data_IF_487780456732
#
_entry.id   IF_487780456732
#
_cell.length_a   1.000
_cell.length_b   1.000
_cell.length_c   1.000
_cell.angle_alpha   90.00
_cell.angle_beta   90.00
_cell.angle_gamma   90.00
#
_symmetry.space_group_name_H-M   'P 1'
#
loop_
_entity.id
_entity.type
_entity.pdbx_description
1 polymer ?
#
# COMPACT_ATOMS: atom_id res chain seq x y z
N UNK A 1 15.20 3.82 37.47
CA UNK A 1 15.70 3.51 35.74
C UNK A 1 14.78 4.27 35.13
N UNK A 2 15.19 5.54 34.49
CA UNK A 2 14.25 6.35 33.71
C UNK A 2 14.21 5.94 32.01
N UNK A 3 12.65 4.99 32.67
CA UNK A 3 12.07 4.26 31.03
C UNK A 3 12.00 5.68 30.16
N UNK A 4 12.94 5.96 29.32
CA UNK A 4 13.28 7.03 28.30
C UNK A 4 11.66 6.40 27.36
N UNK A 5 10.65 7.17 27.49
CA UNK A 5 9.01 6.91 26.44
C UNK A 5 9.59 6.06 25.49
N UNK A 6 9.85 4.67 25.31
CA UNK A 6 9.85 4.13 23.95
C UNK A 6 8.66 4.39 23.15
N UNK A 7 8.43 4.73 22.53
CA UNK A 7 7.41 5.04 21.83
C UNK A 7 6.97 3.52 21.15
N UNK A 8 5.70 3.12 21.52
CA UNK A 8 5.32 1.89 21.50
C UNK A 8 4.96 1.95 19.91
N UNK A 9 5.49 3.04 19.07
CA UNK A 9 4.75 2.91 17.88
C UNK A 9 6.40 3.86 16.70
N UNK A 10 6.98 3.16 16.02
CA UNK A 10 7.85 4.26 15.16
C UNK A 10 7.46 5.00 14.24
N UNK A 11 8.30 5.38 13.50
CA UNK A 11 7.40 6.26 12.30
C UNK A 11 7.08 5.42 11.11
N UNK A 12 7.15 4.46 10.78
CA UNK A 12 6.91 3.58 9.85
C UNK A 12 5.23 2.99 10.10
N UNK A 13 4.92 2.80 12.10
CA UNK A 13 3.94 2.11 11.79
C UNK A 13 2.72 3.46 12.23
N UNK A 14 3.28 4.96 11.95
CA UNK A 14 2.34 5.87 11.94
C UNK A 14 1.96 6.27 10.79
N UNK A 15 3.51 5.85 9.53
CA UNK A 15 3.37 6.39 8.55
C UNK A 15 1.80 5.01 7.87
N UNK A 16 1.66 3.87 8.42
CA UNK A 16 1.12 2.26 7.94
C UNK A 16 -0.42 2.74 8.42
N UNK A 17 -0.55 3.72 9.63
CA UNK A 17 -1.98 3.60 10.30
C UNK A 17 -2.99 5.01 8.99
N UNK A 18 -1.37 5.89 8.77
CA UNK A 18 -2.06 7.17 8.08
C UNK A 18 -2.12 6.48 6.58
N UNK A 19 -1.83 5.56 6.39
CA UNK A 19 -1.98 4.63 5.10
C UNK A 19 -3.51 4.00 5.13
N UNK A 20 -3.69 3.09 5.76
CA UNK A 20 -4.96 2.77 6.52
C UNK A 20 -6.28 3.79 6.83
N UNK A 21 -5.47 4.89 7.10
CA UNK A 21 -6.83 5.73 7.43
C UNK A 21 -7.11 6.80 5.90
N UNK A 22 -6.43 7.00 5.29
CA UNK A 22 -6.32 7.63 4.27
C UNK A 22 -7.16 7.11 3.07
N UNK A 23 -6.63 5.56 2.86
CA UNK A 23 -7.24 4.47 1.76
C UNK A 23 -8.78 4.41 2.55
N UNK A 24 -9.23 4.51 4.00
CA UNK A 24 -10.24 4.52 4.15
C UNK A 24 -11.13 5.19 3.72
N UNK A 25 -10.99 6.69 4.22
CA UNK A 25 -11.50 8.00 3.47
C UNK A 25 -11.25 8.05 2.57
N UNK A 26 -10.63 7.89 1.41
CA UNK A 26 -11.07 7.80 -0.21
C UNK A 26 -11.42 6.98 -0.65
N UNK A 27 -11.42 5.39 -0.29
CA UNK A 27 -12.04 4.43 -0.71
C UNK A 27 -12.25 3.29 -0.02
N UNK A 28 -13.41 3.24 0.95
CA UNK A 28 -13.54 2.24 1.55
C UNK A 28 -13.54 0.78 1.55
N UNK A 29 -14.14 0.83 -0.20
CA UNK A 29 -14.23 -0.31 -0.40
C UNK A 29 -12.88 -1.27 -0.98
N UNK A 30 -11.59 -0.77 -1.11
CA UNK A 30 -10.71 -0.61 -1.45
C UNK A 30 -10.15 -1.08 0.24
N UNK A 31 -10.36 -0.02 0.99
CA UNK A 31 -9.68 -0.44 2.33
C UNK A 31 -10.11 -1.72 2.74
N UNK A 32 -11.50 -1.95 2.96
CA UNK A 32 -11.84 -3.24 4.02
C UNK A 32 -11.11 -4.45 2.83
N UNK A 33 -10.37 -4.14 1.81
CA UNK A 33 -10.15 -5.37 0.82
C UNK A 33 -8.55 -5.46 1.22
N UNK A 34 -7.81 -4.61 2.41
CA UNK A 34 -6.71 -5.23 2.55
C UNK A 34 -6.50 -6.40 3.10
N UNK A 35 -5.81 -7.40 2.83
CA UNK A 35 -5.51 -8.28 3.41
C UNK A 35 -4.15 -8.52 4.34
N UNK A 36 -2.73 -7.66 4.50
CA UNK A 36 -2.16 -7.44 4.83
C UNK A 36 -1.14 -6.16 4.54
N UNK A 37 -0.51 -5.70 5.93
CA UNK A 37 0.28 -4.69 5.86
C UNK A 37 1.58 -4.77 6.11
N UNK A 38 2.44 -4.98 5.48
CA UNK A 38 3.82 -5.34 5.92
C UNK A 38 5.14 -4.05 6.00
N UNK A 39 6.02 -4.27 7.00
CA UNK A 39 7.10 -2.81 7.03
C UNK A 39 8.41 -3.63 6.74
N UNK A 40 8.49 -2.96 5.72
CA UNK A 40 9.87 -3.63 5.22
C UNK A 40 10.97 -2.55 4.99
N UNK A 41 12.01 -3.12 5.60
CA UNK A 41 13.03 -1.69 5.81
C UNK A 41 14.11 -1.23 4.76
N UNK A 42 13.75 -2.40 3.71
CA UNK A 42 14.33 -2.44 2.13
C UNK A 42 13.33 -1.15 1.04
N UNK A 43 12.02 -2.01 1.28
CA UNK A 43 10.60 -1.70 0.49
C UNK A 43 9.97 -0.39 1.23
N UNK A 44 10.01 -0.30 2.51
CA UNK A 44 8.76 0.64 3.24
C UNK A 44 7.53 0.01 3.30
N UNK A 45 6.59 0.27 3.71
CA UNK A 45 5.08 0.32 3.31
C UNK A 45 4.63 -1.10 2.28
N UNK A 46 4.59 -2.11 2.79
CA UNK A 46 3.66 -2.98 1.40
C UNK A 46 2.78 -3.68 1.80
N UNK A 47 1.14 -3.56 0.93
CA UNK A 47 -0.05 -3.80 1.47
C UNK A 47 -0.03 -4.56 0.35
N UNK A 48 -1.21 -5.35 0.93
CA UNK A 48 -2.01 -6.46 0.20
C UNK A 48 -3.33 -6.82 0.20
N UNK A 49 -3.72 -6.52 -0.97
CA UNK A 49 -4.96 -6.74 -1.03
C UNK A 49 -5.76 -8.10 -1.63
N UNK A 50 -7.18 -8.36 -0.71
CA UNK A 50 -7.59 -9.59 -1.33
C UNK A 50 -7.86 -9.94 -2.86
N UNK A 51 -8.30 -8.46 -3.17
CA UNK A 51 -8.60 -9.07 -5.17
C UNK A 51 -7.54 -9.13 -5.63
N UNK A 52 -6.51 -8.90 -5.53
CA UNK A 52 -4.77 -8.61 -6.21
C UNK A 52 -4.37 -9.96 -6.58
N UNK A 53 -4.76 -10.71 -5.71
CA UNK A 53 -4.38 -12.55 -5.73
C UNK A 53 -3.23 -12.48 -4.60
N UNK A 54 -3.02 -11.78 -3.74
CA UNK A 54 -1.87 -11.24 -2.95
C UNK A 54 -0.91 -10.78 -3.49
N UNK A 55 -0.70 -9.67 -4.87
CA UNK A 55 -0.21 -9.20 -5.35
C UNK A 55 0.52 -8.09 -4.75
N UNK A 56 1.87 -7.87 -4.29
CA UNK A 56 2.24 -6.70 -3.20
C UNK A 56 1.95 -5.74 -4.02
N UNK A 57 2.07 -4.67 -3.00
CA UNK A 57 1.73 -3.32 -3.17
C UNK A 57 3.10 -2.71 -2.67
N UNK A 58 4.15 -2.17 -3.45
CA UNK A 58 5.05 -1.51 -2.58
C UNK A 58 4.04 0.24 -2.64
N UNK A 59 4.20 0.66 -1.47
CA UNK A 59 3.71 2.01 -1.30
C UNK A 59 5.13 2.83 -1.14
N UNK A 60 5.88 2.06 -0.15
CA UNK A 60 7.28 2.82 0.58
C UNK A 60 6.84 4.37 1.82
N UNK A 61 7.52 5.42 1.60
CA UNK A 61 7.73 6.42 2.45
C UNK A 61 7.09 7.39 2.00
N UNK A 62 6.30 8.34 2.90
CA UNK A 62 5.82 9.68 2.30
C UNK A 62 4.91 9.66 1.22
N UNK A 63 4.18 11.03 0.73
CA UNK A 63 3.50 11.09 -0.11
C UNK A 63 2.15 10.04 -0.11
N UNK A 64 1.77 10.21 1.21
CA UNK A 64 0.69 8.87 0.89
C UNK A 64 -0.72 9.45 0.66
N UNK A 65 -1.32 10.55 1.03
CA UNK A 65 -2.62 10.50 0.25
C UNK A 65 -2.34 10.89 -1.16
N UNK A 66 -1.07 11.03 -2.30
CA UNK A 66 -0.81 10.76 -3.58
C UNK A 66 -1.11 9.72 -4.02
N UNK A 67 -0.39 8.45 -3.05
CA UNK A 67 0.05 7.08 -3.50
C UNK A 67 -1.23 6.70 -3.42
N UNK A 68 -2.31 7.00 -2.01
CA UNK A 68 -3.74 6.31 -2.46
C UNK A 68 -4.48 6.70 -2.77
N UNK A 69 -4.50 7.82 -4.04
CA UNK A 69 -4.85 8.38 -4.68
C UNK A 69 -4.81 7.60 -6.01
N UNK A 70 -3.12 7.30 -6.14
CA UNK A 70 -3.00 6.36 -7.36
C UNK A 70 -3.41 5.08 -7.63
N UNK A 71 -3.88 4.51 -6.09
CA UNK A 71 -4.10 2.84 -5.63
C UNK A 71 -5.46 2.89 -6.38
N UNK A 72 -6.25 3.87 -5.44
CA UNK A 72 -7.70 3.71 -5.73
C UNK A 72 -8.22 4.01 -7.12
N UNK A 73 -7.53 4.93 -8.02
CA UNK A 73 -7.72 5.13 -9.18
C UNK A 73 -7.75 3.18 -10.02
N UNK A 74 -6.58 3.15 -9.77
CA UNK A 74 -5.88 1.74 -10.67
C UNK A 74 -6.68 0.47 -10.16
N UNK A 75 -7.52 0.59 -8.80
CA UNK A 75 -8.54 -0.31 -8.35
C UNK A 75 -9.42 -0.48 -9.06
N UNK A 76 -10.01 1.05 -9.63
CA UNK A 76 -11.04 0.88 -9.68
C UNK A 76 -11.47 0.96 -11.43
N UNK A 77 -10.24 0.85 -12.16
CA UNK A 77 -9.51 0.40 -13.35
C UNK A 77 -9.29 -0.83 -13.76
N UNK A 78 -9.18 -2.24 -12.73
CA UNK A 78 -8.71 -3.10 -12.99
C UNK A 78 -9.44 -4.50 -12.53
N UNK A 79 -10.66 -4.28 -12.02
CA UNK A 79 -11.38 -5.12 -11.40
C UNK A 79 -11.68 -6.28 -12.94
N UNK A 80 -11.96 -5.65 -13.89
CA UNK A 80 -12.12 -6.06 -15.36
C UNK A 80 -11.25 -6.60 -16.03
N UNK A 81 -9.81 -6.38 -15.71
CA UNK A 81 -8.94 -6.35 -16.90
C UNK A 81 -8.05 -7.63 -17.42
N UNK A 82 -7.84 -8.48 -16.17
CA UNK A 82 -6.57 -9.38 -16.64
C UNK A 82 -5.68 -9.05 -16.48
N UNK A 83 -5.29 -7.93 -15.93
CA UNK A 83 -3.71 -7.14 -15.98
C UNK A 83 -2.47 -7.78 -14.87
N UNK A 84 -3.47 -8.56 -14.03
CA UNK A 84 -2.39 -9.07 -12.63
C UNK A 84 -2.09 -10.45 -12.86
N UNK A 85 -2.27 -10.59 -13.88
CA UNK A 85 -2.36 -12.53 -14.01
C UNK A 85 -0.54 -12.54 -13.98
N UNK A 86 -0.02 -11.85 -14.93
CA UNK A 86 1.19 -11.80 -15.02
C UNK A 86 2.11 -10.94 -14.51
N UNK A 87 1.30 -10.15 -13.03
CA UNK A 87 2.34 -9.23 -12.56
C UNK A 87 2.70 -9.98 -11.30
N UNK A 88 4.14 -9.51 -11.01
CA UNK A 88 5.08 -10.07 -9.55
C UNK A 88 4.69 -9.18 -8.63
N UNK A 89 4.69 -7.71 -8.94
CA UNK A 89 4.20 -6.40 -8.04
C UNK A 89 3.71 -5.52 -8.90
N UNK A 90 2.86 -4.51 -7.69
CA UNK A 90 2.79 -3.05 -8.33
C UNK A 90 3.57 -2.28 -7.59
N UNK A 91 3.99 -0.94 -7.82
CA UNK A 91 5.24 -0.29 -7.34
C UNK A 91 4.35 1.05 -7.56
N UNK A 92 3.91 1.48 -6.50
CA UNK A 92 3.37 2.73 -6.15
C UNK A 92 4.22 3.83 -4.82
N UNK A 93 5.61 3.48 -5.26
CA UNK A 93 6.79 4.71 -4.08
C UNK A 93 6.62 5.36 -5.34
N UNK A 94 6.55 5.95 -6.20
CA UNK A 94 6.57 7.22 -6.84
C UNK A 94 5.30 8.19 -7.36
N UNK A 95 4.48 8.00 -5.90
CA UNK A 95 3.19 8.67 -5.77
C UNK A 95 1.86 9.26 -6.71
N UNK A 96 2.38 9.46 -7.48
CA UNK A 96 1.60 10.17 -9.00
C UNK A 96 1.41 8.96 -10.03
N UNK A 97 1.82 7.78 -9.83
CA UNK A 97 2.03 6.60 -11.02
C UNK A 97 2.04 5.30 -10.07
N UNK A 98 1.34 3.84 -10.57
CA UNK A 98 1.83 3.06 -10.55
C UNK A 98 2.39 2.00 -11.64
N UNK A 99 4.16 1.54 -11.56
CA UNK A 99 5.00 0.69 -12.30
C UNK A 99 4.56 -0.71 -11.86
N UNK A 100 3.43 -1.39 -12.87
CA UNK A 100 3.34 -3.16 -13.01
C UNK A 100 4.65 -3.41 -13.22
N UNK A 101 5.24 -4.62 -12.33
CA UNK A 101 6.07 -5.75 -12.38
C UNK A 101 6.13 -7.09 -12.90
N UNK A 102 6.41 -7.71 -14.37
CA UNK A 102 6.42 -8.70 -14.42
C UNK A 102 6.78 -10.05 -14.07
N UNK A 103 6.07 -10.82 -14.11
CA UNK A 103 7.46 -12.47 -13.60
C UNK A 103 8.12 -12.39 -15.42
N UNK A 104 9.73 -12.53 -14.93
CA UNK A 104 9.85 -12.94 -16.50
C UNK A 104 9.87 -13.91 -17.13
#
# INVERSE_FOLDING_TARGET
MDVKKKRLAGKDFQEAVQFLQELEDKNPVMGRRISEICISRKSGLICYFNWADMIPILVGHGLIKQKVQSISIFFEQLTNTGLLDHTRYLDARLGDRIVLKRNS
#
